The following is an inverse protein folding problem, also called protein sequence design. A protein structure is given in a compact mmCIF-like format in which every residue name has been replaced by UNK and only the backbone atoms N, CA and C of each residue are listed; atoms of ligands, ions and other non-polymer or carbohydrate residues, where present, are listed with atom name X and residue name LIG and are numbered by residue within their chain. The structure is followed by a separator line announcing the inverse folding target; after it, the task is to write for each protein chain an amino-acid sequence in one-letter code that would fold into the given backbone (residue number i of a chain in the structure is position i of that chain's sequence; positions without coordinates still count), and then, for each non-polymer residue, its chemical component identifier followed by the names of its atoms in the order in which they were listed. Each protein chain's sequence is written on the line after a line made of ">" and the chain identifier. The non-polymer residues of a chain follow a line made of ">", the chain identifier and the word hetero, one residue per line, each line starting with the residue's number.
data_IF_911482801261
#
_entry.id   IF_911482801261
#
_cell.length_a   1.000
_cell.length_b   1.000
_cell.length_c   1.000
_cell.angle_alpha   90.00
_cell.angle_beta   90.00
_cell.angle_gamma   90.00
#
_symmetry.space_group_name_H-M   'P 1'
#
loop_
_entity.id
_entity.type
_entity.pdbx_description
1 polymer ?
#
# COMPACT_ATOMS: atom_id res chain seq x y z
N UNK A 1 2.01 3.20 2.18
CA UNK A 1 1.95 1.64 2.16
C UNK A 1 0.70 0.79 1.51
N UNK A 2 0.90 -0.36 0.99
CA UNK A 2 -0.37 -0.85 0.35
C UNK A 2 -0.43 -2.14 0.42
N UNK A 3 -1.09 -2.86 0.38
CA UNK A 3 -1.29 -4.60 0.06
C UNK A 3 -1.22 -4.30 -1.48
N UNK A 4 -0.85 -5.65 -1.81
CA UNK A 4 -1.31 -6.33 -3.37
C UNK A 4 -2.55 -6.35 -3.98
N UNK A 5 -2.69 -7.84 -3.25
CA UNK A 5 -4.04 -8.56 -3.91
C UNK A 5 -5.40 -8.00 -3.78
N UNK A 6 -6.39 -7.41 -4.51
CA UNK A 6 -7.30 -7.00 -4.83
C UNK A 6 -7.54 -5.65 -4.06
N UNK A 7 -5.72 -4.69 -4.01
CA UNK A 7 -5.80 -3.14 -3.75
C UNK A 7 -4.93 -2.53 -4.85
N UNK A 8 -3.58 -3.11 -4.95
CA UNK A 8 -3.18 -2.68 -6.00
C UNK A 8 -3.20 -3.17 -7.21
N UNK A 9 -3.57 -4.31 -7.80
CA UNK A 9 -3.91 -5.01 -8.62
C UNK A 9 -5.72 -5.17 -9.00
N UNK A 10 -6.35 -3.88 -8.06
CA UNK A 10 -7.67 -3.52 -8.54
C UNK A 10 -7.66 -2.96 -10.22
N UNK A 11 -8.50 -3.68 -10.95
CA UNK A 11 -8.65 -3.22 -12.37
C UNK A 11 -9.49 -1.96 -12.41
N UNK A 12 -10.31 -1.78 -10.96
CA UNK A 12 -11.10 -0.78 -11.05
C UNK A 12 -12.31 -0.83 -12.49
N UNK A 13 -12.87 0.29 -12.69
CA UNK A 13 -14.22 0.22 -13.94
C UNK A 13 -13.50 0.19 -14.98
N UNK A 14 -14.74 0.29 -16.19
CA UNK A 14 -13.83 1.08 -17.58
C UNK A 14 -12.82 0.10 -18.27
N UNK A 15 -12.58 -1.08 -17.75
CA UNK A 15 -10.61 -1.71 -18.08
C UNK A 15 -9.93 -0.94 -18.43
N UNK A 16 -9.38 0.01 -17.25
CA UNK A 16 -8.14 0.61 -18.37
C UNK A 16 -6.99 0.07 -18.06
N UNK A 17 -6.21 0.56 -19.58
CA UNK A 17 -4.90 -0.15 -19.77
C UNK A 17 -3.58 -0.59 -18.50
N UNK A 18 -4.24 0.24 -17.21
CA UNK A 18 -2.88 -0.05 -16.22
C UNK A 18 -3.86 0.17 -14.75
N UNK A 19 -3.80 -0.60 -13.60
CA UNK A 19 -4.68 -0.51 -12.77
C UNK A 19 -4.49 1.01 -11.95
N UNK A 20 -5.65 1.68 -11.55
CA UNK A 20 -5.74 2.36 -11.37
C UNK A 20 -4.91 3.11 -10.36
N UNK A 21 -4.87 2.15 -8.87
CA UNK A 21 -4.05 2.25 -7.67
C UNK A 21 -2.44 1.70 -8.08
N UNK A 22 -2.32 1.30 -9.24
CA UNK A 22 -0.89 1.66 -9.67
C UNK A 22 -0.28 3.07 -10.21
N UNK A 23 -1.50 3.59 -10.82
CA UNK A 23 -0.85 4.56 -12.00
C UNK A 23 -0.84 6.02 -10.57
N UNK A 24 -1.99 6.04 -9.74
CA UNK A 24 -1.40 7.01 -8.34
C UNK A 24 -0.43 6.83 -7.48
N UNK A 25 0.08 5.11 -7.55
CA UNK A 25 1.31 5.01 -6.96
C UNK A 25 2.61 5.75 -7.35
N UNK A 26 2.49 5.73 -9.08
CA UNK A 26 3.43 6.00 -9.79
C UNK A 26 3.40 8.06 -9.32
N UNK A 27 2.38 8.34 -9.24
CA UNK A 27 2.06 9.94 -9.53
C UNK A 27 2.79 10.27 -7.42
N UNK A 28 2.31 9.35 -6.48
CA UNK A 28 3.10 9.52 -5.58
C UNK A 28 4.43 9.27 -5.26
N UNK A 29 4.73 8.29 -5.76
CA UNK A 29 6.66 8.47 -5.66
C UNK A 29 6.91 9.69 -6.45
N UNK A 30 6.39 10.02 -8.18
CA UNK A 30 6.83 11.03 -8.30
C UNK A 30 7.11 12.62 -7.57
N UNK A 31 6.37 12.88 -6.29
CA UNK A 31 5.78 13.55 -5.35
C UNK A 31 6.94 13.50 -4.68
N UNK A 32 7.50 12.44 -4.23
CA UNK A 32 8.77 12.29 -3.43
C UNK A 32 8.39 11.62 -1.81
N UNK A 33 6.84 11.16 -2.20
CA UNK A 33 6.82 10.28 -0.78
C UNK A 33 7.36 8.79 -1.27
N UNK A 34 7.69 7.87 0.21
CA UNK A 34 8.39 6.73 0.42
C UNK A 34 7.13 5.67 -0.06
N UNK A 35 7.40 4.82 -0.47
CA UNK A 35 5.89 4.07 -1.13
C UNK A 35 6.55 2.41 -0.70
N UNK A 36 5.88 1.78 -0.11
CA UNK A 36 5.98 0.33 0.19
C UNK A 36 4.51 -0.35 -0.18
N UNK A 37 5.13 -2.09 -0.61
CA UNK A 37 4.51 -2.79 -0.35
C UNK A 37 4.53 -3.81 0.74
N UNK A 38 3.40 -4.00 0.90
CA UNK A 38 2.64 -5.42 2.01
C UNK A 38 1.97 -5.78 2.02
N UNK A 39 2.16 -7.71 1.87
CA UNK A 39 1.72 -8.51 0.96
C UNK A 39 1.43 -9.80 2.20
N UNK A 40 0.45 -10.07 2.69
CA UNK A 40 0.18 -11.66 3.14
C UNK A 40 0.47 -12.67 1.94
N UNK A 41 2.02 -13.08 1.92
CA UNK A 41 2.27 -13.88 0.51
C UNK A 41 3.24 -14.95 0.87
N UNK A 42 3.30 -16.19 0.83
CA UNK A 42 4.90 -16.84 0.44
C UNK A 42 6.26 -15.62 -0.02
N UNK A 43 6.99 -16.07 0.41
CA UNK A 43 8.30 -15.27 0.10
C UNK A 43 9.28 -15.49 -1.29
N UNK A 44 8.71 -16.19 -2.38
CA UNK A 44 8.71 -16.50 -3.40
C UNK A 44 8.35 -15.42 -4.83
N UNK A 45 8.27 -14.00 -4.04
CA UNK A 45 7.63 -13.05 -5.02
C UNK A 45 8.07 -13.02 -5.67
N UNK A 46 8.18 -12.81 -7.21
CA UNK A 46 8.90 -11.92 -7.97
C UNK A 46 8.01 -10.91 -8.71
N UNK A 47 8.19 -9.78 -8.19
CA UNK A 47 7.30 -8.43 -8.76
C UNK A 47 7.27 -8.47 -10.79
N UNK A 48 6.15 -8.09 -11.03
CA UNK A 48 5.83 -7.46 -12.50
C UNK A 48 7.20 -6.24 -12.87
N UNK A 49 7.88 -6.56 -14.16
CA UNK A 49 8.45 -5.59 -14.19
C UNK A 49 8.32 -4.13 -14.71
N UNK A 50 6.80 -3.86 -14.36
CA UNK A 50 6.49 -2.28 -14.60
C UNK A 50 6.13 -2.46 -12.96
N UNK A 51 6.70 -2.80 -12.11
CA UNK A 51 6.57 -2.72 -10.49
C UNK A 51 8.36 -2.46 -10.04
N UNK A 52 9.24 -1.97 -10.85
CA UNK A 52 10.65 -1.54 -10.88
C UNK A 52 10.91 -0.28 -10.55
N UNK A 53 11.03 -0.18 -9.28
CA UNK A 53 11.74 1.16 -8.63
C UNK A 53 10.52 1.78 -7.78
N UNK A 54 8.79 0.85 -8.21
CA UNK A 54 8.04 1.96 -7.53
C UNK A 54 7.94 1.84 -6.40
N UNK A 55 8.64 0.89 -5.49
CA UNK A 55 8.77 0.70 -3.98
C UNK A 55 10.19 1.23 -3.34
N UNK A 56 10.51 1.78 -1.99
CA UNK A 56 11.06 1.80 -1.71
C UNK A 56 11.47 0.71 -0.24
N UNK A 57 10.30 -0.36 -0.23
CA UNK A 57 10.48 -1.52 0.58
C UNK A 57 9.29 -2.57 -0.03
N UNK A 58 9.51 -3.21 0.21
CA UNK A 58 8.84 -4.72 -0.05
C UNK A 58 9.03 -6.13 0.74
N UNK A 59 7.73 -6.24 1.46
CA UNK A 59 7.58 -7.20 2.42
C UNK A 59 6.49 -8.22 2.06
N UNK A 60 7.12 -9.29 2.09
CA UNK A 60 6.42 -10.34 1.63
C UNK A 60 6.34 -11.03 3.06
N UNK A 61 5.32 -11.45 3.96
CA UNK A 61 4.77 -12.08 5.25
C UNK A 61 5.80 -13.28 5.69
N UNK A 62 5.83 -14.49 4.24
CA UNK A 62 6.83 -15.63 4.31
C UNK A 62 8.11 -15.41 4.62
N UNK A 63 8.40 -14.07 4.01
CA UNK A 63 10.44 -13.96 3.85
C UNK A 63 10.69 -13.48 5.68
N UNK A 64 9.43 -12.89 6.32
CA UNK A 64 10.27 -11.76 7.63
C UNK A 64 9.08 -13.03 9.10
N UNK A 65 8.55 -13.94 8.54
CA UNK A 65 7.75 -14.99 9.26
C UNK A 65 6.62 -14.02 10.42
N UNK A 66 6.40 -12.86 9.96
CA UNK A 66 5.25 -12.18 10.38
C UNK A 66 4.38 -12.44 9.48
N UNK A 67 2.95 -11.28 9.66
CA UNK A 67 1.81 -11.40 9.17
C UNK A 67 0.99 -9.75 9.38
N UNK A 68 0.63 -9.51 8.74
CA UNK A 68 -1.39 -8.95 9.16
C UNK A 68 -2.27 -9.89 9.55
N UNK A 69 -2.80 -9.53 10.76
CA UNK A 69 -2.90 -7.90 11.21
C UNK A 69 -1.66 -8.18 12.19
N UNK A 70 -0.93 -8.70 12.34
CA UNK A 70 0.28 -8.56 13.66
C UNK A 70 0.77 -7.13 13.60
N UNK A 71 0.91 -5.94 14.57
CA UNK A 71 1.57 -4.82 14.84
C UNK A 71 2.98 -4.96 14.14
N UNK A 72 4.10 -5.83 14.37
CA UNK A 72 4.89 -5.71 14.06
C UNK A 72 5.38 -5.75 13.10
N UNK A 73 4.51 -6.28 11.90
CA UNK A 73 4.44 -6.20 10.66
C UNK A 73 4.73 -4.85 9.76
N UNK A 74 3.74 -3.70 10.61
CA UNK A 74 3.56 -2.74 10.05
C UNK A 74 4.66 -1.82 10.33
N UNK A 75 5.17 -1.96 11.69
CA UNK A 75 6.11 -1.14 12.35
C UNK A 75 7.69 -1.82 11.38
N UNK A 76 7.63 -2.91 11.31
CA UNK A 76 9.11 -3.52 10.15
C UNK A 76 8.50 -2.63 8.86
N UNK A 77 7.72 -2.84 8.53
CA UNK A 77 7.82 -2.01 7.31
C UNK A 77 8.36 -0.61 7.01
N UNK A 78 7.52 0.31 8.45
CA UNK A 78 7.91 1.72 9.03
C UNK A 78 9.24 1.58 8.77
N UNK A 79 9.59 1.23 9.49
CA UNK A 79 11.25 1.00 9.72
C UNK A 79 12.28 1.02 8.60
N UNK A 80 11.80 -0.03 7.85
CA UNK A 80 12.28 -0.27 6.37
C UNK A 80 12.08 1.17 5.33
N UNK A 81 11.22 1.70 5.83
CA UNK A 81 11.22 2.84 4.74
C UNK A 81 11.55 4.50 6.10
N UNK A 82 12.44 3.79 7.05
CA UNK A 82 12.93 5.68 7.81
C UNK A 82 11.91 6.47 8.14
N UNK A 83 10.82 5.57 8.75
CA UNK A 83 9.65 6.49 9.05
C UNK A 83 8.82 5.78 10.61
N UNK A 84 7.87 7.01 11.23
CA UNK A 84 7.45 6.48 12.04
C UNK A 84 6.11 5.76 11.63
N UNK A 85 5.78 4.81 12.08
CA UNK A 85 3.66 4.09 11.93
C UNK A 85 2.95 5.39 12.08
N UNK A 86 3.05 6.87 12.39
CA UNK A 86 2.09 7.94 12.30
C UNK A 86 2.61 8.78 11.16
N UNK A 87 3.17 8.58 10.26
CA UNK A 87 3.54 8.97 9.41
C UNK A 87 3.32 8.10 8.01
N UNK A 88 2.90 7.19 8.32
CA UNK A 88 2.55 5.82 7.29
C UNK A 88 0.74 6.00 6.88
N UNK A 89 0.35 5.96 5.61
CA UNK A 89 -1.08 5.48 5.47
C UNK A 89 -0.70 3.93 4.70
N UNK A 90 -1.50 3.40 5.32
CA UNK A 90 -1.83 1.86 4.82
C UNK A 90 -3.37 1.77 4.08
N UNK A 91 -3.15 0.78 3.12
CA UNK A 91 -4.51 0.51 1.88
C UNK A 91 -4.71 -0.83 1.90
N UNK A 92 -5.65 -1.52 2.58
CA UNK A 92 -6.03 -2.95 2.64
C UNK A 92 -7.47 -3.12 2.32
N UNK A 93 -7.74 -4.35 1.44
CA UNK A 93 -9.21 -4.59 1.29
C UNK A 93 -10.04 -5.40 2.69
N UNK A 94 -9.12 -5.90 3.36
CA UNK A 94 -9.57 -6.51 4.04
C UNK A 94 -9.67 -5.72 5.99
N UNK A 95 -10.35 -5.57 6.19
CA UNK A 95 -11.21 -4.61 7.43
C UNK A 95 -10.24 -5.22 8.80
N UNK A 96 -9.46 -6.25 8.98
CA UNK A 96 -8.92 -6.79 10.01
C UNK A 96 -7.49 -6.14 9.89
N UNK A 97 -7.08 -6.43 8.29
CA UNK A 97 -5.50 -5.80 8.33
C UNK A 97 -5.37 -4.18 8.63
N UNK A 98 -6.50 -3.36 8.45
CA UNK A 98 -6.98 -2.00 8.70
C UNK A 98 -6.73 -1.38 10.11
N UNK A 99 -7.40 -2.59 10.93
CA UNK A 99 -7.22 -2.26 12.49
C UNK A 99 -6.30 -2.87 12.70
N UNK A 100 -4.93 -3.86 12.23
CA UNK A 100 -3.47 -4.09 12.62
C UNK A 100 -2.94 -2.92 12.27
N UNK A 101 -3.23 -2.17 10.99
CA UNK A 101 -1.81 -0.62 10.83
C UNK A 101 -2.62 0.62 12.20
N UNK A 102 -3.70 0.77 12.31
CA UNK A 102 -4.58 1.45 13.34
C UNK A 102 -3.69 1.60 14.43
N UNK A 103 -3.73 0.27 14.93
CA UNK A 103 -2.93 -0.10 16.11
C UNK A 103 -2.02 -0.17 16.25
N UNK A 104 -0.82 -0.22 15.32
CA UNK A 104 0.62 -0.06 15.06
C UNK A 104 0.90 1.50 14.82
N UNK A 105 -0.59 2.65 14.67
CA UNK A 105 -0.59 3.57 14.98
C UNK A 105 0.10 4.60 13.20
N UNK A 106 -0.51 3.82 12.41
CA UNK A 106 -0.38 3.91 11.28
C UNK A 106 -2.22 4.46 10.59
N UNK A 107 -2.45 5.34 9.73
CA UNK A 107 -3.17 5.86 9.48
C UNK A 107 -4.06 4.55 8.34
N UNK A 108 -5.35 4.00 8.55
CA UNK A 108 -5.62 3.69 7.80
C UNK A 108 -6.63 3.62 6.09
N UNK A 109 -6.70 3.20 5.77
CA UNK A 109 -7.56 3.27 4.26
C UNK A 109 -8.21 1.83 3.78
N UNK A 110 -9.47 2.06 4.12
CA UNK A 110 -10.20 0.40 3.79
C UNK A 110 -10.49 0.80 2.56
N UNK A 111 -9.94 -0.06 1.29
CA UNK A 111 -9.95 -0.59 0.28
C UNK A 111 -11.16 -0.73 -0.09
N UNK A 112 -12.20 -0.30 -0.85
CA UNK A 112 -13.57 -1.18 -0.92
C UNK A 112 -13.83 -0.73 -2.33
N UNK A 113 -13.58 0.63 -3.02
CA UNK A 113 -13.72 1.28 -4.47
C UNK A 113 -12.48 1.86 -4.67
N UNK A 114 -11.99 1.66 -6.17
CA UNK A 114 -10.77 2.15 -6.61
C UNK A 114 -11.17 3.62 -6.32
N UNK A 115 -12.09 4.97 -6.76
CA UNK A 115 -12.80 5.93 -6.36
C UNK A 115 -12.48 6.50 -4.83
N UNK A 116 -13.16 5.44 -4.12
CA UNK A 116 -13.44 6.22 -2.86
C UNK A 116 -11.60 5.95 -2.07
N UNK A 117 -10.66 4.90 -2.50
CA UNK A 117 -9.45 4.45 -1.86
C UNK A 117 -8.79 5.82 -2.54
N UNK A 118 -8.49 6.50 -3.88
CA UNK A 118 -8.10 7.92 -4.50
C UNK A 118 -8.72 8.89 -3.95
N UNK A 119 -9.88 9.32 -3.30
CA UNK A 119 -10.08 10.62 -3.06
C UNK A 119 -9.63 10.37 -1.73
N UNK A 120 -9.87 9.23 -0.67
CA UNK A 120 -8.70 9.49 0.77
C UNK A 120 -7.95 9.60 0.72
N UNK A 121 -6.77 9.18 -0.43
CA UNK A 121 -5.72 9.76 -0.79
C UNK A 121 -4.94 11.08 -0.71
N UNK A 122 -5.58 11.10 -1.93
CA UNK A 122 -5.80 12.96 -2.18
C UNK A 122 -5.66 13.65 -1.08
N UNK A 123 -6.75 13.34 -0.26
CA UNK A 123 -6.53 14.33 1.27
C UNK A 123 -5.72 14.46 1.74
N UNK A 124 -5.42 13.01 2.37
CA UNK A 124 -4.01 11.98 3.08
C UNK A 124 -2.73 12.68 2.74
N UNK A 125 -2.51 12.64 1.57
CA UNK A 125 -0.94 13.24 1.09
C UNK A 125 -1.52 14.07 0.24
N UNK A 126 -2.37 15.54 0.28
CA UNK A 126 -2.46 16.35 -0.02
C UNK A 126 -1.97 17.02 -1.92
N UNK A 127 -2.12 15.63 -2.89
CA UNK A 127 -1.99 15.59 -3.95
C UNK A 127 -3.58 15.35 -4.61
N UNK A 128 -3.68 15.45 -6.10
CA UNK A 128 -4.19 15.13 -7.21
C UNK A 128 -3.48 14.02 -7.68
N UNK A 129 -4.19 12.71 -7.66
CA UNK A 129 -4.09 11.48 -8.10
C UNK A 129 -5.41 11.04 -9.29
N UNK A 130 -6.56 11.89 -9.45
CA UNK A 130 -7.40 11.82 -9.96
C UNK A 130 -6.95 12.66 -11.20
N UNK A 131 -7.36 11.91 -12.56
CA UNK A 131 -7.13 13.04 -14.13
C UNK A 131 -8.16 13.07 -14.81
#
# INVERSE_FOLDING_TARGET
>A
MLDYGGVLTDPGEDNPPEPPLLTALREVKRKGFKTALLSNADGWWNPPAAFAGLFDAAVMSGEVGLAKPDVAIYRLVAAKLDLEPGECVFVDDLAVNIRGAVEAGMVGVHHRTVRSTLEELEILLEIALRH
#
